data_IF_927856586869
#
_entry.id   IF_927856586869
#
_cell.length_a   1.000
_cell.length_b   1.000
_cell.length_c   1.000
_cell.angle_alpha   90.00
_cell.angle_beta   90.00
_cell.angle_gamma   90.00
#
_symmetry.space_group_name_H-M   'P 1'
#
loop_
_entity.id
_entity.type
_entity.pdbx_description
1 polymer ?
#
# COMPACT_ATOMS: atom_id res chain seq x y z
N UNK A 1 3.27 10.76 12.57
CA UNK A 1 3.44 10.79 10.55
C UNK A 1 1.45 10.77 10.29
N UNK A 2 1.73 11.69 9.27
CA UNK A 2 0.11 11.26 8.56
C UNK A 2 0.31 11.03 7.34
N UNK A 3 -0.02 9.79 6.91
CA UNK A 3 -0.01 8.93 5.58
C UNK A 3 -1.04 9.90 4.15
N UNK A 4 0.34 10.73 3.91
CA UNK A 4 0.00 11.54 2.72
C UNK A 4 0.07 10.90 1.36
N UNK A 5 0.57 9.81 0.81
CA UNK A 5 1.08 9.06 -0.12
C UNK A 5 1.22 10.25 -1.51
N UNK A 6 1.74 10.02 -2.39
CA UNK A 6 1.52 11.01 -3.91
C UNK A 6 1.74 9.85 -5.01
N UNK A 7 1.30 10.05 -5.96
CA UNK A 7 0.98 9.26 -7.45
C UNK A 7 2.30 9.95 -8.22
N UNK A 8 2.83 9.29 -9.06
CA UNK A 8 3.60 10.21 -9.88
C UNK A 8 3.34 9.13 -11.56
N UNK A 9 2.82 10.07 -12.02
CA UNK A 9 2.38 9.42 -13.52
C UNK A 9 2.64 10.03 -14.68
N UNK A 10 4.53 9.43 -15.37
CA UNK A 10 4.91 9.81 -15.84
C UNK A 10 5.51 11.30 -15.20
N UNK A 11 5.15 12.66 -16.01
CA UNK A 11 5.81 13.88 -15.24
C UNK A 11 4.83 14.95 -14.78
N UNK A 12 4.01 13.91 -14.74
CA UNK A 12 2.29 14.37 -13.32
C UNK A 12 2.70 13.99 -12.26
N UNK A 13 2.13 14.90 -11.03
CA UNK A 13 2.31 14.28 -9.69
C UNK A 13 0.84 14.43 -9.19
N UNK A 14 0.26 13.47 -8.61
CA UNK A 14 -1.04 13.30 -8.27
C UNK A 14 -0.89 13.25 -6.33
N UNK A 15 -2.12 13.77 -5.67
CA UNK A 15 -2.57 13.49 -4.84
C UNK A 15 -3.16 12.02 -4.69
N UNK A 16 -2.91 11.25 -3.39
CA UNK A 16 -3.64 10.40 -2.85
C UNK A 16 -4.33 10.55 -1.23
N UNK A 17 -5.33 9.98 -1.27
CA UNK A 17 -6.20 8.89 -1.80
C UNK A 17 -6.91 10.28 -2.97
N UNK A 18 -7.58 9.37 -3.85
CA UNK A 18 -8.29 10.03 -4.80
C UNK A 18 -9.22 11.05 -4.27
N UNK A 19 -9.48 12.06 -4.26
CA UNK A 19 -10.03 13.37 -4.03
C UNK A 19 -9.93 14.54 -5.05
N UNK A 20 -10.13 15.73 -4.27
CA UNK A 20 -10.40 16.39 -4.92
C UNK A 20 -9.19 17.41 -5.32
N UNK A 21 -7.97 17.07 -4.74
CA UNK A 21 -6.79 17.68 -5.14
C UNK A 21 -6.31 17.23 -6.73
N UNK A 22 -6.33 15.39 -6.44
CA UNK A 22 -6.54 14.94 -7.50
C UNK A 22 -7.16 14.82 -8.60
N UNK A 23 -8.63 15.22 -8.79
CA UNK A 23 -9.31 15.78 -9.44
C UNK A 23 -9.06 17.44 -10.14
N UNK A 24 -8.74 17.99 -9.09
CA UNK A 24 -8.98 19.28 -9.63
C UNK A 24 -7.27 19.66 -10.71
N UNK A 25 -6.43 18.51 -10.45
CA UNK A 25 -4.94 18.42 -11.10
C UNK A 25 -5.48 17.94 -12.64
N UNK A 26 -6.09 16.85 -12.45
CA UNK A 26 -6.40 15.69 -13.72
C UNK A 26 -7.56 16.46 -14.48
N UNK A 27 -8.43 17.27 -14.21
CA UNK A 27 -9.43 17.50 -14.76
C UNK A 27 -9.43 19.00 -15.02
N UNK A 28 -8.38 20.06 -14.53
CA UNK A 28 -8.61 21.40 -14.25
C UNK A 28 -10.19 22.13 -13.82
N UNK A 29 -10.67 20.83 -12.94
CA UNK A 29 -11.81 21.42 -11.95
C UNK A 29 -11.52 22.25 -10.33
N UNK A 30 -12.87 23.00 -9.77
CA UNK A 30 -12.91 23.42 -8.74
C UNK A 30 -13.40 22.76 -7.57
N UNK A 31 -14.67 22.10 -8.01
CA UNK A 31 -15.78 22.02 -7.53
C UNK A 31 -16.17 20.41 -7.46
N UNK A 32 -16.48 19.92 -5.83
CA UNK A 32 -16.77 18.66 -5.92
C UNK A 32 -17.95 18.19 -6.84
N UNK A 33 -19.39 19.37 -7.08
CA UNK A 33 -19.91 18.77 -8.15
C UNK A 33 -19.57 18.63 -9.68
N UNK A 34 -18.55 19.29 -10.19
CA UNK A 34 -17.49 19.19 -11.39
C UNK A 34 -17.16 17.70 -11.52
N UNK A 35 -16.54 17.21 -10.14
CA UNK A 35 -15.93 16.41 -10.08
C UNK A 35 -16.60 14.81 -10.33
N UNK A 36 -17.55 15.04 -9.68
CA UNK A 36 -18.98 13.89 -9.88
C UNK A 36 -19.46 13.78 -10.97
N UNK A 37 -19.54 15.04 -11.84
CA UNK A 37 -19.95 14.76 -13.08
C UNK A 37 -19.56 14.26 -14.11
N UNK A 38 -18.16 14.36 -14.08
CA UNK A 38 -16.91 13.90 -14.44
C UNK A 38 -17.11 12.37 -14.63
N UNK A 39 -17.04 11.89 -13.18
CA UNK A 39 -17.07 10.53 -12.88
C UNK A 39 -18.66 9.60 -13.19
N UNK A 40 -19.55 10.05 -13.18
CA UNK A 40 -20.74 10.03 -13.63
C UNK A 40 -20.82 9.76 -15.12
N UNK A 41 -20.55 10.89 -15.94
CA UNK A 41 -19.83 10.70 -17.13
C UNK A 41 -19.36 9.58 -17.58
N UNK A 42 -18.38 9.35 -17.24
CA UNK A 42 -17.04 8.02 -17.12
C UNK A 42 -17.66 6.57 -17.18
N UNK A 43 -18.60 6.49 -15.66
CA UNK A 43 -19.01 5.79 -15.54
C UNK A 43 -20.17 5.28 -16.45
N UNK A 44 -20.91 5.99 -16.75
CA UNK A 44 -22.37 5.67 -17.38
C UNK A 44 -21.51 5.01 -19.23
N UNK A 45 -20.44 5.63 -19.25
CA UNK A 45 -19.66 5.55 -20.87
C UNK A 45 -19.04 4.33 -21.20
N UNK A 46 -18.87 3.38 -19.67
CA UNK A 46 -18.61 2.12 -19.82
C UNK A 46 -19.53 1.05 -19.80
N UNK A 47 -21.16 1.17 -19.48
CA UNK A 47 -22.13 0.33 -19.51
C UNK A 47 -22.05 -0.67 -18.22
N UNK A 48 -20.92 -0.81 -17.65
CA UNK A 48 -20.58 -1.66 -16.16
C UNK A 48 -21.53 -1.32 -15.08
N UNK A 49 -22.57 -2.37 -14.93
CA UNK A 49 -23.46 -2.49 -13.57
C UNK A 49 -23.22 -3.29 -12.53
N UNK A 50 -22.41 -4.28 -12.88
CA UNK A 50 -21.89 -5.11 -11.90
C UNK A 50 -20.10 -5.52 -12.22
N UNK A 51 -19.19 -5.15 -11.66
CA UNK A 51 -18.00 -5.52 -12.16
C UNK A 51 -17.62 -6.41 -11.52
N UNK A 52 -16.65 -7.45 -12.46
CA UNK A 52 -16.87 -8.76 -12.47
C UNK A 52 -15.04 -8.86 -12.05
N UNK A 53 -14.30 -7.56 -12.11
CA UNK A 53 -12.81 -7.49 -12.64
C UNK A 53 -11.96 -6.46 -11.93
N UNK A 54 -11.24 -6.47 -11.20
CA UNK A 54 -10.37 -5.40 -11.20
C UNK A 54 -10.85 -4.48 -12.03
N UNK A 55 -10.18 -4.12 -13.25
CA UNK A 55 -10.34 -3.50 -14.27
C UNK A 55 -11.92 -2.22 -14.58
N UNK A 56 -13.22 -3.33 -14.32
CA UNK A 56 -14.32 -2.92 -14.22
C UNK A 56 -14.45 -2.24 -13.09
N UNK A 57 -14.15 -3.09 -11.67
CA UNK A 57 -14.48 -2.19 -10.49
C UNK A 57 -13.86 -0.73 -10.58
N UNK A 58 -12.53 -0.91 -11.00
CA UNK A 58 -11.92 0.92 -11.04
C UNK A 58 -12.65 1.92 -11.80
N UNK A 59 -12.99 1.40 -13.47
CA UNK A 59 -13.70 1.62 -14.00
C UNK A 59 -15.29 2.61 -13.25
N UNK A 60 -15.91 1.60 -12.66
CA UNK A 60 -16.82 1.61 -12.02
C UNK A 60 -16.97 2.85 -10.77
N UNK A 61 -15.67 2.93 -9.98
CA UNK A 61 -15.11 3.54 -9.53
C UNK A 61 -15.32 4.96 -9.27
N UNK A 62 -13.97 4.90 -10.27
CA UNK A 62 -13.35 6.72 -10.63
C UNK A 62 -13.31 7.14 -11.96
N UNK A 63 -14.04 5.76 -12.57
CA UNK A 63 -14.09 6.18 -14.29
C UNK A 63 -12.64 5.96 -15.66
N UNK A 64 -12.25 6.02 -16.33
CA UNK A 64 -11.52 5.52 -17.13
C UNK A 64 -10.00 6.52 -16.77
N UNK A 65 -10.17 7.91 -16.61
CA UNK A 65 -8.60 8.61 -16.40
C UNK A 65 -7.83 8.45 -15.33
N UNK A 66 -8.82 7.85 -13.96
CA UNK A 66 -8.37 7.83 -12.58
C UNK A 66 -7.41 6.11 -13.03
N UNK A 67 -8.50 5.09 -13.58
CA UNK A 67 -8.13 4.43 -13.64
C UNK A 67 -7.10 3.74 -14.46
N UNK A 68 -7.02 4.49 -15.70
CA UNK A 68 -5.85 4.46 -16.63
C UNK A 68 -4.24 5.09 -16.02
N UNK A 69 -4.60 6.17 -15.54
CA UNK A 69 -3.63 7.11 -14.67
C UNK A 69 -3.16 6.48 -14.00
N UNK A 70 -3.69 5.93 -12.64
CA UNK A 70 -3.32 5.98 -11.25
C UNK A 70 -3.63 4.59 -10.84
N UNK A 71 -4.43 3.90 -11.26
CA UNK A 71 -4.51 2.33 -10.83
C UNK A 71 -3.48 1.09 -11.74
N UNK A 72 -4.02 1.73 -13.13
CA UNK A 72 -3.71 -0.42 -14.12
C UNK A 72 -2.75 0.51 -14.08
N UNK A 73 -1.72 0.74 -14.22
CA UNK A 73 0.25 0.51 -14.53
C UNK A 73 0.71 0.08 -13.07
N UNK A 74 0.43 0.62 -12.31
CA UNK A 74 0.38 0.43 -10.52
C UNK A 74 0.37 -1.19 -10.39
N UNK A 75 -1.19 -1.35 -10.63
CA UNK A 75 -1.87 -2.50 -10.22
C UNK A 75 -1.09 -3.62 -11.08
N UNK A 76 -0.99 -3.33 -12.16
CA UNK A 76 -0.23 -4.75 -13.26
C UNK A 76 1.22 -4.84 -12.89
N UNK A 77 1.98 -4.13 -12.62
CA UNK A 77 3.42 -3.95 -11.83
C UNK A 77 3.27 -4.64 -10.66
N UNK A 78 2.43 -4.65 -9.42
CA UNK A 78 2.62 -5.39 -8.32
C UNK A 78 2.22 -6.34 -8.47
N UNK A 79 1.13 -6.56 -8.94
CA UNK A 79 0.61 -8.02 -9.60
C UNK A 79 0.93 -8.94 -10.35
N UNK A 80 2.22 -8.44 -11.38
CA UNK A 80 2.55 -9.21 -12.40
C UNK A 80 1.04 -9.72 -13.41
N UNK A 81 -0.04 -9.00 -13.37
CA UNK A 81 -0.76 -9.62 -13.84
C UNK A 81 -1.92 -8.41 -14.50
N UNK A 82 -2.55 -8.38 -15.64
CA UNK A 82 -3.31 -7.60 -16.54
C UNK A 82 -4.93 -7.31 -15.16
N UNK A 83 -4.54 -6.36 -15.60
CA UNK A 83 -6.00 -5.51 -14.58
C UNK A 83 -7.46 -6.58 -14.48
N UNK A 84 -8.02 -7.23 -15.49
CA UNK A 84 -9.07 -8.11 -16.12
C UNK A 84 -9.03 -9.49 -15.49
N UNK A 85 -7.81 -9.94 -15.35
CA UNK A 85 -7.00 -11.00 -14.28
C UNK A 85 -7.17 -11.22 -12.96
N UNK A 86 -7.64 -10.00 -12.24
CA UNK A 86 -7.28 -9.86 -10.98
C UNK A 86 -9.24 -9.35 -10.08
N UNK A 87 -9.23 -9.80 -8.92
CA UNK A 87 -10.52 -9.51 -8.89
C UNK A 87 -10.90 -8.66 -8.58
N UNK A 88 -12.02 -7.80 -7.95
CA UNK A 88 -12.44 -6.79 -8.20
C UNK A 88 -12.46 -6.32 -6.84
N UNK A 89 -12.57 -7.34 -6.08
CA UNK A 89 -12.50 -6.58 -4.44
C UNK A 89 -11.27 -6.19 -3.85
N UNK A 90 -9.97 -6.40 -5.01
CA UNK A 90 -8.49 -5.91 -4.53
C UNK A 90 -8.64 -4.52 -4.37
N UNK A 91 -9.54 -3.66 -5.19
CA UNK A 91 -9.75 -2.42 -5.19
C UNK A 91 -11.17 -1.68 -4.52
N UNK A 92 -11.85 -2.28 -4.03
CA UNK A 92 -13.72 -2.07 -3.75
C UNK A 92 -13.29 -1.11 -2.39
N UNK A 93 -12.09 -1.17 -1.77
CA UNK A 93 -11.87 -0.34 -0.27
C UNK A 93 -11.13 0.62 -0.85
N UNK A 94 -10.59 1.31 -2.20
CA UNK A 94 -10.31 2.55 -2.16
C UNK A 94 -11.22 3.68 -2.35
N UNK A 95 -10.52 4.47 -1.97
CA UNK A 95 -11.49 5.59 -1.05
C UNK A 95 -11.78 6.58 -2.79
N UNK A 96 -12.65 7.50 -3.25
CA UNK A 96 -12.88 8.34 -3.94
C UNK A 96 -13.62 9.53 -2.97
N UNK A 97 -12.80 10.48 -3.19
CA UNK A 97 -13.58 11.50 -2.03
C UNK A 97 -13.55 12.70 -2.55
N UNK A 98 -15.00 13.42 -1.87
CA UNK A 98 -15.19 14.86 -2.84
C UNK A 98 -15.13 15.90 -1.75
N UNK A 99 -13.82 15.75 -1.05
CA UNK A 99 -13.45 16.65 -0.34
C UNK A 99 -11.80 16.77 -0.78
N UNK A 100 -11.05 17.90 0.04
CA UNK A 100 -9.66 17.95 -0.02
C UNK A 100 -8.73 17.38 0.82
N UNK A 101 -9.11 16.23 1.43
CA UNK A 101 -8.27 15.45 2.60
C UNK A 101 -7.12 14.65 2.41
N UNK A 102 -5.61 14.90 1.98
CA UNK A 102 -5.12 13.99 1.70
C UNK A 102 -4.92 12.73 2.88
N UNK A 103 -5.37 12.94 3.95
CA UNK A 103 -4.92 11.86 5.08
C UNK A 103 -4.98 10.44 3.86
N UNK A 104 -4.73 8.98 3.58
CA UNK A 104 -4.97 8.12 3.43
C UNK A 104 -5.80 7.68 3.98
N UNK A 105 -5.27 6.94 5.24
CA UNK A 105 -6.73 7.07 6.19
C UNK A 105 -7.91 7.31 6.73
N UNK A 106 -8.93 6.77 6.99
CA UNK A 106 -10.46 7.32 7.85
C UNK A 106 -9.92 7.02 9.33
N UNK A 107 -8.70 6.37 9.78
CA UNK A 107 -8.47 6.01 10.91
C UNK A 107 -8.16 7.42 11.88
N UNK A 108 -9.43 7.28 12.85
CA UNK A 108 -9.18 8.82 14.02
C UNK A 108 -7.53 8.92 14.90
N UNK A 109 -7.22 7.76 15.08
CA UNK A 109 -5.57 7.71 15.47
C UNK A 109 -5.11 6.43 14.39
N UNK A 110 -3.78 7.18 14.44
CA UNK A 110 -2.50 6.97 13.23
C UNK A 110 -1.30 7.40 13.87
N UNK A 111 -0.33 6.68 13.58
CA UNK A 111 0.74 7.22 13.91
C UNK A 111 2.19 5.71 13.40
N UNK A 112 3.31 6.20 13.96
CA UNK A 112 4.63 5.06 13.44
C UNK A 112 4.78 5.37 15.18
N UNK A 113 5.45 4.19 15.60
CA UNK A 113 5.42 3.80 17.44
C UNK A 113 7.08 4.58 17.38
N UNK A 114 6.86 5.99 18.54
CA UNK A 114 8.49 6.08 18.94
C UNK A 114 9.20 5.06 19.37
N UNK A 115 10.46 4.55 18.48
CA UNK A 115 11.33 3.77 19.04
C UNK A 115 11.16 2.63 18.42
N UNK A 116 10.30 2.51 17.33
CA UNK A 116 9.96 1.31 16.75
C UNK A 116 9.42 0.40 17.13
N UNK A 117 8.51 -0.50 16.47
CA UNK A 117 8.02 -1.38 16.34
C UNK A 117 7.95 -2.65 17.80
N UNK A 118 9.35 -2.70 17.70
CA UNK A 118 10.02 -3.83 18.63
C UNK A 118 9.50 -3.38 19.90
N UNK A 119 10.07 -1.91 20.22
CA UNK A 119 9.63 -1.52 21.90
C UNK A 119 8.24 -1.55 21.67
N UNK A 120 7.29 -1.46 21.13
CA UNK A 120 6.22 -1.29 21.26
C UNK A 120 5.47 -2.52 21.63
N UNK A 121 5.76 -3.70 20.90
CA UNK A 121 5.95 -4.80 20.75
C UNK A 121 5.83 -5.99 22.39
N UNK A 122 7.38 -5.46 22.62
CA UNK A 122 8.56 -5.72 24.25
C UNK A 122 6.84 -5.22 25.29
N UNK A 123 6.83 -3.87 25.14
CA UNK A 123 5.76 -3.47 26.08
C UNK A 123 4.25 -4.24 25.85
N UNK A 124 3.84 -4.43 24.85
CA UNK A 124 2.95 -5.02 25.17
C UNK A 124 3.03 -6.85 25.71
N UNK A 125 3.78 -6.95 25.65
CA UNK A 125 3.97 -8.54 26.06
C UNK A 125 4.82 -8.64 27.30
N UNK A 126 5.31 -7.54 28.19
CA UNK A 126 5.80 -7.26 29.07
C UNK A 126 5.07 -8.61 30.42
N UNK A 127 4.45 -8.59 30.57
CA UNK A 127 3.70 -9.80 31.08
C UNK A 127 3.23 -11.63 30.96
N UNK A 128 3.62 -11.06 29.67
CA UNK A 128 3.32 -12.88 28.92
C UNK A 128 4.78 -13.89 28.42
N UNK A 129 4.32 -14.59 28.87
CA UNK A 129 6.00 -15.62 28.37
C UNK A 129 5.38 -15.40 27.14
N UNK A 130 6.94 -15.55 26.56
CA UNK A 130 7.62 -15.61 25.16
C UNK A 130 8.72 -16.22 25.08
N UNK A 131 8.26 -17.56 24.12
CA UNK A 131 9.53 -18.34 23.54
C UNK A 131 9.89 -17.90 22.34
N UNK A 132 11.38 -17.53 21.91
CA UNK A 132 11.50 -17.30 20.46
C UNK A 132 12.02 -18.57 19.94
N UNK A 133 12.28 -18.78 18.42
CA UNK A 133 13.03 -19.45 17.94
C UNK A 133 12.14 -21.03 18.16
N UNK A 134 11.03 -20.91 18.08
CA UNK A 134 9.85 -22.00 18.17
C UNK A 134 9.07 -22.19 16.66
N UNK A 135 9.31 -23.60 16.36
CA UNK A 135 8.32 -23.92 15.31
C UNK A 135 7.48 -24.35 15.71
N UNK A 136 6.15 -23.75 15.89
CA UNK A 136 4.73 -24.45 16.15
C UNK A 136 4.19 -25.68 15.08
N UNK A 137 4.73 -25.77 14.28
CA UNK A 137 4.16 -26.48 12.91
C UNK A 137 5.36 -28.16 13.50
N UNK A 138 6.17 -27.91 14.49
CA UNK A 138 7.06 -29.36 14.30
C UNK A 138 6.34 -29.93 15.31
N UNK A 139 5.64 -29.42 16.31
CA UNK A 139 5.30 -30.06 17.41
C UNK A 139 3.62 -29.33 17.94
N UNK A 140 2.62 -29.57 17.15
CA UNK A 140 1.30 -28.79 17.24
C UNK A 140 0.57 -29.47 18.47
N UNK A 141 1.37 -30.62 18.68
CA UNK A 141 0.33 -31.59 19.64
C UNK A 141 0.86 -30.82 21.11
N UNK A 142 2.23 -30.86 21.15
CA UNK A 142 2.80 -30.34 22.40
C UNK A 142 2.27 -29.28 22.71
N UNK A 143 1.98 -28.03 21.91
CA UNK A 143 1.84 -26.53 21.85
C UNK A 143 0.33 -26.84 22.58
N UNK A 144 -0.71 -27.48 21.36
CA UNK A 144 -2.25 -27.16 21.57
C UNK A 144 -2.56 -28.41 22.79
N UNK A 145 -1.72 -29.17 23.53
CA UNK A 145 -1.80 -29.23 25.33
C UNK A 145 -1.76 -28.26 26.27
N UNK A 146 -1.07 -27.42 25.85
CA UNK A 146 -0.44 -26.39 27.21
C UNK A 146 -2.04 -24.75 27.46
N UNK A 147 -2.60 -25.27 25.91
CA UNK A 147 -3.42 -23.42 26.09
C UNK A 147 -4.87 -24.11 25.62
N UNK A 148 -5.60 -23.81 26.06
CA UNK A 148 -7.44 -23.86 26.21
C UNK A 148 -7.49 -23.13 24.74
N UNK A 149 -6.61 -22.27 23.75
CA UNK A 149 -7.05 -21.93 22.42
C UNK A 149 -5.84 -21.72 22.04
N UNK A 150 -5.69 -22.39 20.61
CA UNK A 150 -4.26 -21.67 19.60
C UNK A 150 -4.86 -20.88 18.80
N UNK A 151 -4.10 -19.68 18.37
CA UNK A 151 -4.48 -18.83 17.30
C UNK A 151 -2.81 -18.67 16.80
N UNK A 152 -2.91 -19.36 14.86
CA UNK A 152 -1.78 -19.62 14.36
C UNK A 152 -1.61 -18.27 13.75
N UNK A 153 -0.50 -17.84 13.29
CA UNK A 153 -0.50 -16.80 12.63
C UNK A 153 0.24 -16.79 11.20
N UNK A 154 0.66 -18.04 11.22
CA UNK A 154 2.18 -18.35 10.00
C UNK A 154 1.10 -18.62 8.74
N UNK A 155 1.92 -19.20 8.32
CA UNK A 155 1.26 -19.94 6.68
C UNK A 155 0.27 -20.49 6.98
N UNK A 156 -0.67 -20.17 6.24
CA UNK A 156 -2.52 -21.25 6.55
C UNK A 156 -1.63 -22.60 5.78
N UNK A 157 -1.28 -22.92 4.68
CA UNK A 157 -0.89 -23.66 3.71
C UNK A 157 0.05 -24.81 4.49
N UNK A 158 1.00 -23.96 4.96
CA UNK A 158 1.91 -25.24 6.14
C UNK A 158 1.25 -25.71 7.08
N UNK A 159 0.34 -25.09 7.70
CA UNK A 159 -0.64 -25.30 8.98
C UNK A 159 -1.18 -27.21 8.48
N UNK A 160 -1.77 -26.74 6.95
CA UNK A 160 -2.30 -27.79 6.49
C UNK A 160 -1.27 -28.70 5.84
N UNK A 161 -0.09 -28.69 6.02
CA UNK A 161 0.93 -29.64 5.97
C UNK A 161 1.15 -29.66 3.82
N UNK A 162 0.61 -28.64 3.50
CA UNK A 162 0.42 -28.40 1.90
C UNK A 162 -0.66 -28.98 1.01
N UNK A 163 -1.55 -29.61 1.81
CA UNK A 163 -2.35 -31.04 1.40
C UNK A 163 -3.33 -29.85 0.02
N UNK A 164 -3.29 -28.89 -0.32
CA UNK A 164 -4.03 -28.08 -1.62
C UNK A 164 -2.78 -27.26 -2.41
N UNK A 165 -1.85 -27.75 -2.11
CA UNK A 165 -0.43 -27.08 -2.81
C UNK A 165 -0.45 -25.60 -2.30
N UNK A 166 1.06 -25.26 -2.22
CA UNK A 166 0.99 -23.72 -2.22
C UNK A 166 0.26 -22.95 -2.28
N UNK A 167 -0.18 -21.57 -1.47
CA UNK A 167 -0.43 -20.40 -2.11
C UNK A 167 0.26 -19.50 -2.82
N UNK A 168 -0.25 -19.39 -3.62
CA UNK A 168 0.50 -17.77 -4.31
C UNK A 168 0.36 -17.14 -4.09
N UNK A 169 1.71 -15.88 -3.59
CA UNK A 169 1.70 -14.76 -3.42
C UNK A 169 2.86 -13.79 -4.41
N UNK A 170 2.25 -12.32 -4.03
CA UNK A 170 4.14 -11.66 -4.17
C UNK A 170 4.86 -11.65 -3.56
N UNK A 171 6.37 -11.19 -3.75
CA UNK A 171 7.32 -10.87 -3.32
C UNK A 171 7.73 -8.96 -3.26
N UNK A 172 8.24 -8.48 -2.69
CA UNK A 172 8.98 -7.67 -2.89
C UNK A 172 10.61 -7.14 -2.64
N UNK A 173 10.76 -6.89 -3.37
CA UNK A 173 12.92 -6.44 -3.63
C UNK A 173 12.65 -5.00 -3.12
N UNK A 174 13.62 -4.64 -2.20
CA UNK A 174 13.86 -3.46 -2.26
C UNK A 174 15.58 -3.03 -2.59
N UNK A 175 15.55 -1.93 -3.36
CA UNK A 175 17.31 -1.69 -3.36
C UNK A 175 17.13 0.07 -2.73
N UNK A 176 17.90 0.00 -1.48
CA UNK A 176 18.30 1.36 -1.02
C UNK A 176 19.71 1.89 -1.17
N UNK A 177 19.27 3.28 -1.21
CA UNK A 177 20.45 4.47 -1.74
C UNK A 177 20.71 5.00 -0.71
N UNK A 178 22.30 5.07 -0.45
CA UNK A 178 22.35 6.42 0.86
C UNK A 178 22.61 8.17 -0.11
N UNK A 179 21.78 9.07 -0.31
CA UNK A 179 22.08 9.65 -1.11
C UNK A 179 22.32 11.23 -0.06
N UNK A 180 23.55 12.04 -1.07
CA UNK A 180 24.29 12.81 0.08
C UNK A 180 23.67 14.46 -0.58
N UNK A 181 22.15 14.66 -0.16
CA UNK A 181 21.18 15.49 -0.51
C UNK A 181 20.26 15.44 0.75
N UNK A 182 19.82 16.40 1.16
CA UNK A 182 19.30 16.81 2.42
C UNK A 182 17.53 16.15 2.16
N UNK A 183 17.26 15.88 0.83
CA UNK A 183 16.19 16.01 0.34
C UNK A 183 15.89 15.42 -1.07
N UNK A 184 15.60 14.07 -1.04
CA UNK A 184 15.42 13.70 -2.38
C UNK A 184 13.77 13.90 -2.94
N UNK A 185 12.30 13.64 -2.38
CA UNK A 185 11.16 13.94 -3.26
C UNK A 185 10.28 14.35 -2.05
N UNK A 186 10.93 14.89 -0.68
CA UNK A 186 9.64 15.73 0.07
C UNK A 186 8.62 14.58 0.74
N UNK A 187 8.44 13.87 0.89
CA UNK A 187 7.53 13.06 0.59
C UNK A 187 7.97 11.51 1.55
N UNK A 188 7.08 10.92 2.37
CA UNK A 188 7.77 9.57 2.88
C UNK A 188 7.71 7.95 1.59
N UNK A 189 6.73 9.00 1.11
CA UNK A 189 6.00 7.40 0.06
C UNK A 189 5.56 8.37 -1.60
N UNK A 190 6.62 8.00 -2.72
CA UNK A 190 5.36 8.20 -3.75
C UNK A 190 5.77 7.26 -4.72
N UNK A 191 4.51 7.20 -5.02
CA UNK A 191 3.95 5.51 -5.96
C UNK A 191 4.50 6.16 -7.28
N UNK A 192 4.99 5.23 -8.61
CA UNK A 192 5.05 5.48 -9.77
C UNK A 192 3.75 4.52 -10.34
N UNK A 193 3.05 5.00 -10.97
CA UNK A 193 1.49 4.67 -11.19
C UNK A 193 1.58 4.75 -13.31
N UNK A 194 3.01 5.19 -13.40
CA UNK A 194 2.88 4.36 -15.10
C UNK A 194 3.55 3.24 -14.84
N UNK A 195 3.26 2.32 -16.34
CA UNK A 195 3.89 0.70 -16.43
C UNK A 195 5.08 0.95 -16.72
N UNK A 196 5.94 2.36 -17.53
CA UNK A 196 7.48 2.09 -18.35
C UNK A 196 8.01 2.33 -16.68
N UNK A 197 7.59 2.75 -15.50
CA UNK A 197 8.79 2.75 -14.43
C UNK A 197 8.81 1.59 -14.11
N UNK A 198 9.89 0.65 -13.28
CA UNK A 198 9.95 -0.55 -13.12
C UNK A 198 9.59 -0.84 -11.85
N UNK A 199 9.92 0.03 -10.78
CA UNK A 199 9.38 0.06 -9.06
C UNK A 199 8.13 0.93 -9.17
N UNK A 200 7.43 0.03 -8.17
CA UNK A 200 6.00 0.62 -8.07
C UNK A 200 6.01 1.96 -6.80
N UNK A 201 7.26 2.20 -6.16
CA UNK A 201 7.00 3.18 -5.35
C UNK A 201 8.52 3.56 -4.96
N UNK A 202 9.08 4.69 -4.58
CA UNK A 202 9.96 5.10 -3.86
C UNK A 202 9.84 5.76 -2.36
N UNK A 203 10.41 5.20 -1.30
CA UNK A 203 10.35 5.27 0.20
C UNK A 203 11.35 6.48 0.68
N UNK A 204 11.26 7.44 0.91
CA UNK A 204 12.23 8.31 1.36
C UNK A 204 11.91 8.47 3.20
N UNK A 205 13.06 7.37 3.44
CA UNK A 205 12.76 7.06 4.78
C UNK A 205 12.68 8.26 6.22
N UNK A 206 13.40 9.34 6.06
CA UNK A 206 13.34 10.35 6.65
C UNK A 206 12.24 11.28 7.19
N UNK A 207 11.25 10.93 6.13
CA UNK A 207 9.90 12.10 6.06
C UNK A 207 9.07 10.69 6.98
N UNK A 208 9.58 9.93 7.46
CA UNK A 208 8.50 9.20 8.83
C UNK A 208 8.58 9.76 10.26
N UNK A 209 10.13 10.26 10.34
CA UNK A 209 10.17 11.27 11.21
C UNK A 209 10.26 12.58 11.21
N UNK A 210 9.83 13.32 9.75
CA UNK A 210 9.70 14.33 10.05
C UNK A 210 10.88 15.17 9.28
N UNK A 211 12.28 14.16 8.77
CA UNK A 211 13.24 14.69 8.15
C UNK A 211 14.48 14.91 9.75
N UNK A 212 14.31 14.92 10.71
CA UNK A 212 15.07 15.23 12.11
C UNK A 212 15.54 13.96 12.38
N UNK A 213 16.51 14.04 13.06
CA UNK A 213 17.08 13.61 14.01
C UNK A 213 16.51 13.38 15.32
N UNK A 214 17.11 12.19 16.38
CA UNK A 214 16.55 11.90 17.88
C UNK A 214 16.75 13.66 18.44
N UNK A 215 17.72 14.73 18.12
CA UNK A 215 17.98 15.88 18.55
C UNK A 215 17.18 17.02 18.00
N UNK A 216 16.10 16.56 17.26
CA UNK A 216 15.71 17.71 16.36
C UNK A 216 16.63 18.23 15.54
N UNK A 217 17.54 17.76 15.37
CA UNK A 217 18.26 18.69 13.91
C UNK A 217 17.66 18.04 12.53
N UNK A 218 18.13 19.23 11.26
CA UNK A 218 17.61 18.42 9.98
C UNK A 218 19.05 17.65 9.56
N UNK A 219 18.18 16.47 9.21
CA UNK A 219 19.32 15.52 8.14
C UNK A 219 19.65 16.09 7.38
N UNK A 220 21.31 15.70 7.12
CA UNK A 220 22.17 16.55 5.71
C UNK A 220 22.01 15.61 4.42
N UNK A 221 21.77 14.11 5.05
CA UNK A 221 21.93 13.22 3.67
C UNK A 221 19.98 12.45 4.45
N UNK A 222 19.78 11.78 2.69
CA UNK A 222 18.70 10.71 3.01
C UNK A 222 18.64 9.16 2.44
N UNK A 223 17.99 8.45 2.74
CA UNK A 223 18.19 7.21 2.21
C UNK A 223 16.57 7.04 1.76
N UNK A 224 17.06 6.53 0.27
CA UNK A 224 15.70 6.01 -0.38
C UNK A 224 15.82 4.81 -0.51
N UNK A 225 14.58 3.98 -0.56
CA UNK A 225 14.70 2.92 -1.16
C UNK A 225 13.70 2.74 -2.19
N UNK A 226 13.86 2.23 -3.04
CA UNK A 226 12.99 1.55 -4.30
C UNK A 226 12.31 -0.06 -4.52
N UNK A 227 11.05 0.09 -4.24
CA UNK A 227 10.07 -0.71 -4.38
C UNK A 227 9.90 -1.56 -5.63
N UNK A 228 10.03 -2.50 -5.96
CA UNK A 228 9.92 -3.75 -7.00
C UNK A 228 9.14 -4.88 -6.65
N UNK A 229 8.40 -5.24 -7.23
CA UNK A 229 7.21 -6.37 -7.13
C UNK A 229 7.90 -7.44 -7.75
N UNK A 230 8.00 -8.67 -6.99
CA UNK A 230 8.57 -9.47 -7.92
C UNK A 230 7.65 -11.28 -7.73
N UNK A 231 7.62 -12.03 -8.35
CA UNK A 231 7.40 -13.37 -8.26
C UNK A 231 8.03 -14.10 -7.57
N UNK A 232 6.87 -14.58 -6.43
CA UNK A 232 7.49 -15.47 -5.29
C UNK A 232 8.10 -16.60 -5.65
N UNK A 233 9.19 -17.14 -5.67
CA UNK A 233 9.59 -18.19 -5.84
C UNK A 233 10.31 -19.19 -4.51
N UNK A 234 9.82 -20.76 -4.61
CA UNK A 234 10.05 -21.44 -3.46
C UNK A 234 11.95 -21.68 -3.47
N UNK A 235 12.67 -21.19 -2.41
CA UNK A 235 13.91 -21.68 -2.84
C UNK A 235 15.03 -20.51 -1.22
#
# INVERSE_FOLDING_TARGET
>A
YINSPVARYKDELYNLPFNMNTFSKMWNIRTPQEAKEIIEKQRKETGITDPQNLEEQALFLGGRDIYEKLIKGYTEKQWGRDCRELPAFIIKRLPVRLTFDNNYFNALYQGIPIGGYTKMINNLLKDIKVELNVDYLENKQKYNSIAKKTIYTGAIDAYFDYKFGNLEYRSVKFENELLDIPNFQGNAAVNYTDKDTPWTRIIEHKWFEFGKDIDGNDLPKTVISKEYSSEWKLG
#
